data_IF_206043121995
#
_entry.id   IF_206043121995
#
_cell.length_a   1.000
_cell.length_b   1.000
_cell.length_c   1.000
_cell.angle_alpha   90.00
_cell.angle_beta   90.00
_cell.angle_gamma   90.00
#
_symmetry.space_group_name_H-M   'P 1'
#
loop_
_entity.id
_entity.type
_entity.pdbx_description
1 polymer ?
#
# COMPACT_ATOMS: atom_id res chain seq x y z
N UNK A 1 -19.49 -30.02 -2.43
CA UNK A 1 -19.45 -28.27 -1.34
C UNK A 1 -18.46 -27.60 -2.24
N UNK A 2 -18.83 -27.09 -2.63
CA UNK A 2 -17.84 -26.17 -3.94
C UNK A 2 -17.35 -25.04 -2.54
N UNK A 3 -16.41 -25.60 -1.96
CA UNK A 3 -15.26 -24.07 -1.48
C UNK A 3 -15.05 -22.93 -2.09
N UNK A 4 -15.89 -21.89 -1.75
CA UNK A 4 -16.03 -20.57 -2.30
C UNK A 4 -14.47 -20.01 -1.79
N UNK A 5 -14.08 -20.33 -2.77
CA UNK A 5 -12.67 -19.49 -2.78
C UNK A 5 -12.69 -17.62 -2.97
N UNK A 6 -12.28 -17.19 -1.85
CA UNK A 6 -12.56 -16.18 -1.52
C UNK A 6 -11.18 -15.15 -2.56
N UNK A 7 -12.39 -13.52 -3.42
CA UNK A 7 -11.45 -13.26 -4.69
C UNK A 7 -10.10 -12.45 -3.71
N UNK A 8 -8.87 -12.71 -4.47
CA UNK A 8 -8.06 -11.94 -3.62
C UNK A 8 -7.83 -10.27 -4.25
N UNK A 9 -7.89 -9.57 -3.68
CA UNK A 9 -7.80 -7.95 -4.18
C UNK A 9 -6.23 -7.68 -4.33
N UNK A 10 -5.65 -7.93 -3.05
CA UNK A 10 -4.53 -7.77 -3.22
C UNK A 10 -3.34 -8.80 -2.77
N UNK A 11 -2.20 -8.93 -3.51
CA UNK A 11 -1.56 -10.40 -3.22
C UNK A 11 -0.14 -9.36 -3.20
N UNK A 12 0.54 -10.04 -2.03
CA UNK A 12 1.75 -10.06 -1.87
C UNK A 12 2.92 -10.70 -1.67
N UNK A 13 4.27 -11.00 -2.23
CA UNK A 13 5.09 -12.02 -2.43
C UNK A 13 6.45 -11.58 -2.40
N UNK A 14 7.17 -12.26 -1.31
CA UNK A 14 8.37 -12.17 -1.30
C UNK A 14 8.76 -10.17 -0.97
N UNK A 15 8.03 -10.09 -0.06
CA UNK A 15 8.10 -7.84 -0.46
C UNK A 15 9.33 -7.64 0.50
N UNK A 16 10.49 -7.27 0.01
CA UNK A 16 10.93 -6.60 0.89
C UNK A 16 11.45 -5.12 0.32
N UNK A 17 11.83 -4.72 1.72
CA UNK A 17 12.05 -3.42 1.65
C UNK A 17 13.03 -2.52 2.56
N UNK A 18 13.71 -1.54 1.99
CA UNK A 18 14.88 -1.17 2.46
C UNK A 18 14.87 0.37 2.14
N UNK A 19 15.08 1.06 3.53
CA UNK A 19 15.57 2.69 3.59
C UNK A 19 17.30 2.51 3.81
N UNK A 20 17.49 3.25 2.70
CA UNK A 20 19.04 2.96 3.07
C UNK A 20 19.65 1.59 3.04
N UNK A 21 20.35 1.32 4.34
CA UNK A 21 20.53 0.23 5.04
C UNK A 21 19.61 -0.38 5.63
N UNK A 22 18.81 0.00 6.23
CA UNK A 22 17.50 -0.24 7.26
C UNK A 22 16.69 -1.10 6.43
N UNK A 23 16.53 -2.38 6.50
CA UNK A 23 15.29 -3.78 5.89
C UNK A 23 14.68 -3.49 6.85
N UNK A 24 12.92 -2.57 6.40
CA UNK A 24 12.43 -2.41 7.16
C UNK A 24 11.20 -3.49 6.79
N UNK A 25 10.79 -4.14 5.88
CA UNK A 25 10.15 -5.00 5.85
C UNK A 25 11.11 -6.26 5.14
N UNK A 26 10.40 -7.25 5.37
CA UNK A 26 11.17 -8.68 5.14
C UNK A 26 10.56 -9.78 4.97
N UNK A 27 10.52 -10.45 3.83
CA UNK A 27 10.19 -11.34 3.74
C UNK A 27 8.17 -11.40 3.52
N UNK A 28 7.68 -10.50 3.37
CA UNK A 28 6.32 -10.16 3.35
C UNK A 28 5.62 -10.91 2.80
N UNK A 29 4.80 -11.84 3.04
CA UNK A 29 3.58 -12.75 2.56
C UNK A 29 2.33 -12.32 3.03
N UNK A 30 1.47 -11.52 2.02
CA UNK A 30 -0.10 -11.52 2.09
C UNK A 30 -0.66 -11.50 1.46
N UNK A 31 -2.19 -11.91 1.24
CA UNK A 31 -3.21 -12.29 0.78
C UNK A 31 -4.27 -10.96 1.59
N UNK A 32 -5.30 -10.03 0.27
CA UNK A 32 -6.07 -9.33 1.40
C UNK A 32 -6.92 -9.61 0.37
N UNK A 33 -8.12 -10.21 1.04
CA UNK A 33 -9.54 -10.65 -0.05
C UNK A 33 -10.43 -9.52 -0.32
N UNK A 34 -10.82 -9.59 -1.48
CA UNK A 34 -11.95 -8.47 -1.74
C UNK A 34 -13.13 -8.09 -0.89
N UNK A 35 -13.43 -7.02 -0.56
CA UNK A 35 -14.73 -6.30 0.27
C UNK A 35 -14.47 -6.98 1.80
N UNK A 36 -13.21 -6.95 1.92
CA UNK A 36 -13.08 -7.15 3.63
C UNK A 36 -12.47 -6.52 4.50
N UNK A 37 -12.66 -6.62 5.59
CA UNK A 37 -11.94 -5.42 6.42
C UNK A 37 -11.14 -6.18 7.08
N UNK A 38 -9.69 -5.64 6.72
CA UNK A 38 -8.15 -6.35 6.96
C UNK A 38 -7.57 -5.19 8.18
N UNK A 39 -7.31 -5.57 9.53
CA UNK A 39 -6.64 -5.31 10.21
C UNK A 39 -5.18 -5.71 10.17
N UNK A 40 -3.97 -4.56 10.52
CA UNK A 40 -3.16 -4.87 10.63
C UNK A 40 -2.13 -4.12 11.62
N UNK A 41 -1.87 -5.15 12.68
CA UNK A 41 -1.55 -5.14 14.21
C UNK A 41 -0.02 -5.45 14.55
N UNK A 42 0.47 -4.58 15.01
CA UNK A 42 1.96 -4.96 16.05
C UNK A 42 2.83 -3.65 16.53
N UNK A 43 3.90 -3.80 17.32
CA UNK A 43 4.06 -2.81 18.19
C UNK A 43 4.75 -1.56 16.98
N UNK A 44 5.16 -0.11 17.60
CA UNK A 44 5.59 0.67 17.08
C UNK A 44 6.73 0.46 16.03
N UNK A 45 6.85 0.74 15.10
CA UNK A 45 8.29 0.71 14.02
C UNK A 45 8.23 -0.50 13.31
N UNK A 46 7.46 -1.67 13.77
CA UNK A 46 7.65 -2.97 13.11
C UNK A 46 7.25 -2.72 11.89
N UNK A 47 6.94 -2.03 10.73
CA UNK A 47 6.71 -1.62 9.18
C UNK A 47 5.29 -1.38 8.78
N UNK A 48 4.48 -1.71 9.82
CA UNK A 48 2.80 -1.44 9.18
C UNK A 48 2.54 0.07 8.33
N UNK A 49 3.05 1.24 8.59
CA UNK A 49 2.99 2.40 7.96
C UNK A 49 3.68 1.93 6.38
N UNK A 50 4.94 1.65 6.32
CA UNK A 50 5.67 1.20 5.30
C UNK A 50 4.86 0.22 4.24
N UNK A 51 4.90 -0.78 5.07
CA UNK A 51 3.69 -1.47 3.96
C UNK A 51 2.71 -1.45 3.72
N UNK A 52 1.40 -0.72 3.72
CA UNK A 52 0.85 0.49 3.72
C UNK A 52 1.39 0.82 2.39
N UNK A 53 1.91 2.09 2.83
CA UNK A 53 2.54 2.92 1.81
C UNK A 53 3.30 2.26 0.36
N UNK A 54 3.30 0.70 0.24
CA UNK A 54 3.87 -0.32 -1.04
C UNK A 54 2.77 -0.05 -1.49
N UNK A 55 1.51 -0.06 -1.29
CA UNK A 55 0.28 -0.75 -1.81
C UNK A 55 0.04 0.63 -3.15
N UNK A 56 0.44 1.87 -2.57
CA UNK A 56 0.02 3.30 -3.19
C UNK A 56 1.10 3.58 -3.81
N UNK A 57 2.26 2.86 -3.78
CA UNK A 57 3.89 3.59 -3.90
C UNK A 57 3.85 5.08 -3.38
N UNK A 58 3.57 4.88 -2.64
CA UNK A 58 4.62 6.23 -1.90
C UNK A 58 5.94 6.63 -1.09
N UNK A 59 6.31 5.32 -0.75
CA UNK A 59 7.89 5.26 -0.34
C UNK A 59 8.83 5.26 -1.40
N UNK A 60 8.33 5.31 -2.89
CA UNK A 60 9.47 5.45 -3.83
C UNK A 60 9.23 7.36 -4.09
N UNK A 61 9.09 7.94 -3.41
CA UNK A 61 8.94 9.56 -2.56
C UNK A 61 10.30 9.51 -2.22
N UNK A 62 10.36 8.12 -1.45
CA UNK A 62 11.56 8.47 -0.09
C UNK A 62 13.04 8.21 -0.77
N UNK A 63 13.93 8.99 -1.07
CA UNK A 63 15.40 8.39 -1.14
C UNK A 63 15.68 7.35 -0.30
N UNK A 64 16.92 6.35 -0.89
CA UNK A 64 17.43 5.72 -0.94
C UNK A 64 16.57 4.30 -0.45
N UNK A 65 15.24 4.27 -0.37
CA UNK A 65 14.28 3.60 -0.87
C UNK A 65 14.24 2.14 -1.82
N UNK A 66 14.50 1.32 -1.87
CA UNK A 66 15.07 0.13 -2.46
C UNK A 66 13.61 -0.84 -1.90
N UNK A 67 12.72 -1.11 -3.35
CA UNK A 67 12.00 -2.64 -3.13
C UNK A 67 11.91 -3.78 -3.77
N UNK A 68 11.61 -4.97 -3.59
CA UNK A 68 12.01 -5.92 -4.06
C UNK A 68 10.51 -7.27 -3.75
N UNK A 69 10.33 -8.06 -4.92
CA UNK A 69 9.14 -9.01 -4.92
C UNK A 69 7.75 -8.17 -5.48
N UNK A 70 6.51 -8.58 -5.38
CA UNK A 70 5.82 -8.19 -6.19
C UNK A 70 4.56 -8.28 -5.46
N UNK A 71 3.97 -6.97 -5.58
CA UNK A 71 2.63 -6.64 -4.91
C UNK A 71 1.23 -6.60 -6.53
N UNK A 72 0.29 -7.46 -6.29
CA UNK A 72 -0.76 -7.44 -7.02
C UNK A 72 -1.81 -6.22 -6.81
N UNK A 73 -2.46 -5.57 -7.21
CA UNK A 73 -3.79 -4.71 -6.88
C UNK A 73 -4.66 -5.15 -7.96
N UNK A 74 -6.12 -5.26 -7.71
CA UNK A 74 -7.14 -5.50 -8.58
C UNK A 74 -6.40 -6.32 -9.66
N UNK A 75 -5.21 -7.39 -9.52
CA UNK A 75 -4.79 -8.57 -10.62
C UNK A 75 -3.41 -8.14 -11.32
N UNK A 76 -3.12 -6.43 -11.19
CA UNK A 76 -1.90 -5.97 -12.04
C UNK A 76 -0.74 -5.94 -11.28
N UNK A 77 0.42 -6.14 -11.36
CA UNK A 77 1.15 -5.40 -10.70
C UNK A 77 2.17 -4.50 -10.78
N UNK A 78 1.82 -3.82 -9.31
CA UNK A 78 2.30 -2.35 -9.24
C UNK A 78 3.78 -2.09 -9.22
N UNK A 79 4.46 -3.42 -8.79
CA UNK A 79 5.68 -2.75 -8.35
C UNK A 79 6.66 -3.03 -9.84
N UNK A 80 6.02 -3.07 -11.20
CA UNK A 80 6.87 -2.67 -12.61
C UNK A 80 6.83 -1.63 -12.67
N UNK A 81 7.89 -1.18 -13.27
CA UNK A 81 8.67 0.26 -13.70
C UNK A 81 7.19 1.24 -14.87
N UNK A 82 6.49 0.92 -15.38
CA UNK A 82 6.13 0.55 -16.17
C UNK A 82 4.41 1.53 -15.78
N UNK A 83 4.30 1.48 -14.62
CA UNK A 83 3.02 1.88 -13.42
C UNK A 83 2.72 3.19 -13.68
N UNK A 84 1.81 3.53 -13.89
CA UNK A 84 1.22 4.88 -14.12
C UNK A 84 0.91 5.01 -12.39
N UNK A 85 1.49 5.49 -11.43
CA UNK A 85 1.19 5.50 -9.93
C UNK A 85 -0.22 7.00 -9.63
N UNK A 86 0.01 7.82 -10.80
CA UNK A 86 -1.10 8.70 -10.66
C UNK A 86 -2.40 7.58 -10.20
N UNK A 87 -2.54 6.97 -11.62
CA UNK A 87 -3.50 6.13 -12.07
C UNK A 87 -3.89 5.43 -11.16
N UNK A 88 -2.49 4.45 -10.26
CA UNK A 88 -2.55 3.82 -8.89
C UNK A 88 -3.60 4.19 -8.01
N UNK A 89 -3.07 5.46 -7.66
CA UNK A 89 -3.35 6.35 -6.44
C UNK A 89 -4.85 6.77 -6.34
N UNK A 90 -5.49 7.13 -7.54
CA UNK A 90 -6.89 6.61 -7.69
C UNK A 90 -7.54 5.85 -7.20
N UNK A 91 -7.43 4.81 -7.42
CA UNK A 91 -7.82 3.77 -6.87
C UNK A 91 -7.85 3.50 -5.08
N UNK A 92 -6.60 3.58 -4.90
CA UNK A 92 -6.30 3.34 -3.89
C UNK A 92 -6.09 4.76 -2.72
N UNK A 93 -7.38 4.86 -2.10
CA UNK A 93 -7.49 6.18 -0.86
C UNK A 93 -6.75 5.56 0.49
N UNK A 94 -5.71 6.56 0.81
CA UNK A 94 -5.08 6.55 1.67
C UNK A 94 -4.94 7.66 2.76
N UNK A 95 -5.65 7.43 4.23
CA UNK A 95 -5.93 8.35 5.20
C UNK A 95 -4.95 8.11 6.40
N UNK A 96 -4.01 9.09 5.89
CA UNK A 96 -3.15 9.51 7.10
C UNK A 96 -3.67 9.89 8.44
N UNK A 97 -2.70 8.92 9.44
CA UNK A 97 -2.75 9.32 11.01
C UNK A 97 -2.57 10.78 11.03
N UNK A 98 -1.89 11.97 10.68
CA UNK A 98 -2.21 13.15 10.72
C UNK A 98 -2.96 13.77 9.45
N UNK A 99 -3.58 14.38 9.62
CA UNK A 99 -4.66 14.91 8.30
C UNK A 99 -3.57 16.12 7.84
N UNK A 100 -3.52 16.25 6.29
CA UNK A 100 -3.40 17.07 6.14
C UNK A 100 -4.17 18.21 5.20
N UNK A 101 -5.28 19.18 5.60
CA UNK A 101 -5.94 19.62 5.27
C UNK A 101 -5.46 20.86 4.29
N UNK A 102 -5.83 21.40 3.12
CA UNK A 102 -5.52 22.60 2.23
C UNK A 102 -6.26 23.73 3.25
N UNK A 103 -5.25 25.07 3.26
CA UNK A 103 -5.78 26.13 3.81
C UNK A 103 -7.35 26.49 2.57
N UNK A 104 -8.02 26.16 2.70
CA UNK A 104 -9.43 25.67 2.29
C UNK A 104 -10.72 25.68 3.04
N UNK A 105 -11.73 25.71 2.16
CA UNK A 105 -13.33 25.67 3.41
C UNK A 105 -13.10 23.87 3.73
N UNK A 106 -13.70 23.44 4.59
CA UNK A 106 -14.27 22.29 4.83
C UNK A 106 -14.75 21.20 3.39
N UNK A 107 -15.68 22.00 2.51
CA UNK A 107 -16.44 21.91 1.65
C UNK A 107 -15.39 21.31 1.03
N UNK A 108 -14.46 22.44 0.18
CA UNK A 108 -13.42 22.09 -0.51
C UNK A 108 -12.53 21.08 -0.37
N UNK A 109 -11.87 20.97 0.72
CA UNK A 109 -10.86 19.62 1.48
C UNK A 109 -11.94 18.43 1.03
N UNK A 110 -13.24 18.20 1.35
CA UNK A 110 -13.93 16.81 1.12
C UNK A 110 -14.17 16.60 -0.53
N UNK A 111 -14.37 17.79 -0.94
CA UNK A 111 -14.50 17.32 -2.71
C UNK A 111 -13.20 17.04 -3.58
N UNK A 112 -11.99 17.41 -2.59
CA UNK A 112 -10.99 16.92 -3.20
C UNK A 112 -10.19 15.72 -3.25
N UNK A 113 -11.27 15.04 -2.39
CA UNK A 113 -11.15 13.49 -2.39
C UNK A 113 -11.42 12.43 -3.34
#
# INVERSE_FOLDING_TARGET
>A
MSINQEVIEISVKDLNLWYDENHALIDIEIEIPKNRITALIGPSGCGKTTFIRCLDRMNDLIPGTVTKGEILVNGGDITRRDVDVVSLRKKIGMVFQKPNPFPSSIFENIAYG
#
